data_IF_945900838526
#
_entry.id   IF_945900838526
#
_cell.length_a   1.000
_cell.length_b   1.000
_cell.length_c   1.000
_cell.angle_alpha   90.00
_cell.angle_beta   90.00
_cell.angle_gamma   90.00
#
_symmetry.space_group_name_H-M   'P 1'
#
loop_
_entity.id
_entity.type
_entity.pdbx_description
1 polymer ?
#
# COMPACT_ATOMS: atom_id res chain seq x y z
N UNK A 1 2.63 0.97 -8.88
CA UNK A 1 3.80 -0.05 -9.41
C UNK A 1 4.73 0.78 -10.00
N UNK A 2 4.73 2.67 -10.54
CA UNK A 2 6.33 2.96 -11.25
C UNK A 2 6.41 3.84 -9.28
N UNK A 3 5.94 4.11 -8.59
CA UNK A 3 6.66 4.88 -7.59
C UNK A 3 7.66 3.20 -6.75
N UNK A 4 6.83 2.07 -6.88
CA UNK A 4 8.18 1.12 -6.60
C UNK A 4 9.39 0.84 -7.10
N UNK A 5 8.81 0.84 -8.18
CA UNK A 5 9.97 1.11 -9.70
C UNK A 5 11.26 2.17 -9.19
N UNK A 6 10.90 2.87 -9.07
CA UNK A 6 11.35 4.51 -9.01
C UNK A 6 12.28 4.44 -7.60
N UNK A 7 11.55 3.90 -6.59
CA UNK A 7 12.14 3.40 -5.01
C UNK A 7 13.62 2.30 -5.52
N UNK A 8 13.47 1.63 -6.36
CA UNK A 8 14.13 0.30 -6.43
C UNK A 8 15.24 0.91 -7.24
N UNK A 9 14.84 1.40 -8.04
CA UNK A 9 16.54 2.06 -8.70
C UNK A 9 17.17 3.64 -7.91
N UNK A 10 16.61 4.25 -7.18
CA UNK A 10 17.26 4.96 -6.30
C UNK A 10 17.56 4.16 -4.93
N UNK A 11 17.71 2.79 -4.63
CA UNK A 11 18.17 1.93 -3.72
C UNK A 11 19.47 1.56 -4.47
N UNK A 12 19.70 1.38 -5.64
CA UNK A 12 20.49 0.89 -6.24
C UNK A 12 21.85 1.75 -6.46
N UNK A 13 21.35 3.03 -6.54
CA UNK A 13 22.35 4.49 -6.68
C UNK A 13 22.93 4.39 -5.54
N UNK A 14 22.19 4.28 -4.04
CA UNK A 14 22.70 4.87 -3.29
C UNK A 14 23.45 3.78 -2.38
N UNK A 15 24.62 3.78 -2.16
CA UNK A 15 25.52 3.32 -1.18
C UNK A 15 25.40 2.16 -0.03
N UNK A 16 24.93 3.35 0.71
CA UNK A 16 24.20 2.36 2.26
C UNK A 16 23.21 1.64 1.89
N UNK A 17 22.07 1.82 0.98
CA UNK A 17 20.86 1.16 0.72
C UNK A 17 21.00 -0.09 0.12
N UNK A 18 22.22 -0.05 -0.83
CA UNK A 18 22.57 -1.37 -1.70
C UNK A 18 21.83 -2.97 -1.25
N UNK A 19 22.05 -3.20 0.21
CA UNK A 19 21.81 -4.38 0.67
C UNK A 19 20.81 -4.50 1.27
N UNK A 20 19.66 -3.32 0.89
CA UNK A 20 17.78 -3.91 1.19
C UNK A 20 17.70 -4.28 -0.61
N UNK A 21 18.13 -4.41 -1.31
CA UNK A 21 18.05 -4.83 -2.48
C UNK A 21 18.35 -6.14 -3.11
N UNK A 22 16.81 -7.38 -3.28
CA UNK A 22 17.12 -8.63 -2.89
C UNK A 22 17.07 -8.89 -5.08
N UNK A 23 17.20 -9.79 -5.82
CA UNK A 23 16.72 -10.11 -6.97
C UNK A 23 15.04 -10.58 -7.11
N UNK A 24 15.05 -11.25 -5.84
CA UNK A 24 13.11 -11.07 -5.76
C UNK A 24 12.49 -10.23 -5.90
N UNK A 25 12.74 -8.90 -5.77
CA UNK A 25 12.24 -7.77 -5.77
C UNK A 25 11.81 -7.01 -7.22
N UNK A 26 12.79 -7.68 -7.96
CA UNK A 26 12.82 -7.34 -9.17
C UNK A 26 11.48 -8.12 -9.95
N UNK A 27 11.79 -9.47 -9.59
CA UNK A 27 10.83 -10.58 -10.42
C UNK A 27 9.41 -10.47 -9.86
N UNK A 28 8.96 -9.49 -8.01
CA UNK A 28 7.89 -9.33 -7.46
C UNK A 28 7.02 -7.94 -8.52
N UNK A 29 8.08 -7.19 -8.76
CA UNK A 29 7.42 -5.69 -9.66
C UNK A 29 7.15 -6.40 -11.08
N UNK A 30 7.85 -7.49 -11.98
CA UNK A 30 7.31 -7.95 -12.73
C UNK A 30 6.24 -9.00 -12.89
N UNK A 31 5.63 -9.58 -11.79
CA UNK A 31 4.39 -9.83 -11.25
C UNK A 31 3.44 -8.84 -10.47
N UNK A 32 3.74 -7.59 -10.38
CA UNK A 32 2.66 -6.58 -9.92
C UNK A 32 1.58 -7.20 -10.15
N UNK A 33 0.77 -7.50 -11.14
CA UNK A 33 -0.74 -7.61 -11.25
C UNK A 33 -1.33 -9.44 -10.60
N UNK A 34 -0.28 -10.00 -10.68
CA UNK A 34 -0.78 -11.31 -10.07
C UNK A 34 -0.63 -11.07 -8.23
N UNK A 35 0.35 -10.35 -7.95
CA UNK A 35 0.66 -9.79 -6.76
C UNK A 35 -0.51 -9.11 -5.95
N UNK A 36 -1.55 -7.85 -7.05
CA UNK A 36 -2.24 -7.21 -6.58
C UNK A 36 -3.72 -7.91 -6.56
N UNK A 37 -3.76 -8.28 -7.33
CA UNK A 37 -4.81 -9.62 -7.43
C UNK A 37 -4.89 -10.26 -5.87
N UNK A 38 -4.12 -11.27 -6.01
CA UNK A 38 -3.83 -12.06 -4.55
C UNK A 38 -4.14 -11.41 -3.12
N UNK A 39 -3.19 -10.13 -3.06
CA UNK A 39 -4.15 -8.98 -1.88
C UNK A 39 -5.24 -8.51 -2.12
N UNK A 40 -5.71 -8.09 -3.14
CA UNK A 40 -7.03 -7.87 -3.30
C UNK A 40 -8.34 -9.15 -3.03
N UNK A 41 -7.94 -10.40 -3.70
CA UNK A 41 -8.67 -11.64 -3.05
C UNK A 41 -8.52 -11.21 -1.13
N UNK A 42 -7.32 -11.67 -0.79
CA UNK A 42 -6.89 -11.69 0.28
C UNK A 42 -8.11 -10.48 1.40
N UNK A 43 -7.79 -9.60 1.22
CA UNK A 43 -8.26 -8.06 1.72
C UNK A 43 -10.08 -7.99 1.81
N UNK A 44 -10.44 -8.72 0.55
CA UNK A 44 -12.07 -9.21 0.35
C UNK A 44 -12.41 -10.29 1.68
N UNK A 45 -11.56 -11.17 1.60
CA UNK A 45 -11.92 -12.30 2.70
C UNK A 45 -12.27 -12.08 3.91
N UNK A 46 -10.60 -11.11 4.17
CA UNK A 46 -10.75 -11.06 5.59
C UNK A 46 -10.85 -9.60 6.37
N UNK A 47 -11.60 -9.19 5.42
CA UNK A 47 -12.33 -8.26 6.01
C UNK A 47 -13.38 -8.23 6.94
N UNK A 48 -13.69 -7.61 8.04
CA UNK A 48 -14.66 -8.34 9.14
C UNK A 48 -15.14 -7.30 9.25
N UNK A 49 -16.20 -6.83 10.78
CA UNK A 49 -16.75 -6.50 11.80
C UNK A 49 -15.81 -5.87 12.52
N UNK A 50 -15.28 -7.23 13.02
CA UNK A 50 -14.68 -7.39 14.30
C UNK A 50 -13.01 -6.69 14.03
N UNK A 51 -12.44 -6.73 12.89
CA UNK A 51 -11.45 -6.22 12.19
C UNK A 51 -10.95 -5.68 10.80
N UNK A 52 -11.70 -4.93 11.04
CA UNK A 52 -11.70 -4.28 9.45
C UNK A 52 -10.54 -3.37 9.25
N UNK A 53 -10.21 -3.80 7.69
CA UNK A 53 -9.11 -3.24 7.05
C UNK A 53 -9.28 -1.87 6.66
N UNK A 54 -8.03 -0.77 6.50
CA UNK A 54 -7.56 0.34 6.36
C UNK A 54 -6.47 0.26 5.09
N UNK A 55 -7.37 0.96 4.06
CA UNK A 55 -5.97 1.11 2.87
C UNK A 55 -5.90 2.86 3.29
N UNK A 56 -4.08 2.69 2.87
CA UNK A 56 -3.48 3.87 2.99
C UNK A 56 -2.78 3.89 1.78
N UNK A 57 -2.60 5.24 1.12
CA UNK A 57 -1.67 6.00 0.10
C UNK A 57 -0.45 5.92 0.49
N UNK A 58 0.81 4.92 0.39
CA UNK A 58 1.60 4.90 0.62
C UNK A 58 2.63 5.71 -0.27
N UNK A 59 1.92 6.40 -1.44
CA UNK A 59 3.14 7.43 -2.46
C UNK A 59 3.84 8.16 -2.03
N UNK A 60 3.62 9.09 -0.84
CA UNK A 60 3.95 9.88 0.08
C UNK A 60 4.24 9.34 1.72
N UNK A 61 5.48 9.04 1.92
CA UNK A 61 6.02 8.48 3.07
C UNK A 61 5.34 9.34 4.53
N UNK A 62 5.33 10.64 4.15
CA UNK A 62 5.35 11.77 5.11
C UNK A 62 3.76 11.58 6.01
N UNK A 63 3.16 12.27 4.44
CA UNK A 63 1.53 11.76 4.69
C UNK A 63 1.14 10.24 5.22
N UNK A 64 2.15 9.60 5.04
CA UNK A 64 1.31 7.81 5.13
C UNK A 64 1.48 8.06 6.55
N UNK A 65 3.03 8.00 6.66
CA UNK A 65 3.18 8.27 8.61
C UNK A 65 2.27 9.25 9.37
N UNK A 66 1.96 10.27 9.07
CA UNK A 66 0.82 11.06 9.84
C UNK A 66 -0.74 10.57 9.79
N UNK A 67 -1.27 9.84 8.92
CA UNK A 67 -2.50 9.13 8.94
C UNK A 67 -2.08 7.58 9.44
N UNK A 68 -0.71 7.04 9.69
CA UNK A 68 -0.57 5.55 10.62
C UNK A 68 -0.92 6.28 11.94
N UNK A 69 -0.55 6.97 12.45
CA UNK A 69 -0.34 8.07 13.60
C UNK A 69 -1.52 8.01 14.62
N UNK A 70 -2.40 8.94 13.90
CA UNK A 70 -3.53 9.63 14.75
C UNK A 70 -4.28 9.37 13.47
N UNK A 71 -5.32 8.24 14.00
CA UNK A 71 -6.80 7.79 13.14
C UNK A 71 -8.09 8.40 13.23
N UNK A 72 -7.84 10.10 13.97
CA UNK A 72 -8.36 10.73 14.13
C UNK A 72 -8.45 11.92 13.18
N UNK A 73 -7.14 11.99 12.71
CA UNK A 73 -6.54 13.13 11.21
C UNK A 73 -7.05 11.52 10.22
N UNK A 74 -7.45 10.91 10.10
CA UNK A 74 -7.46 10.17 9.01
C UNK A 74 -9.21 11.10 8.10
N UNK A 75 -9.97 11.70 9.20
CA UNK A 75 -11.50 13.04 8.68
C UNK A 75 -10.57 14.02 7.60
N UNK A 76 -9.43 13.83 7.59
CA UNK A 76 -8.61 15.47 7.08
C UNK A 76 -8.70 15.35 5.74
N UNK A 77 -8.21 13.93 5.33
CA UNK A 77 -8.07 13.39 4.26
C UNK A 77 -8.70 12.21 3.69
N UNK A 78 -9.90 12.54 3.42
CA UNK A 78 -10.32 11.38 2.81
C UNK A 78 -9.86 10.26 1.70
N UNK A 79 -8.96 11.25 0.98
CA UNK A 79 -8.47 11.11 -0.60
C UNK A 79 -7.44 9.96 -0.19
N UNK A 80 -6.70 10.13 1.27
CA UNK A 80 -5.29 9.39 1.19
C UNK A 80 -5.31 8.31 1.95
N UNK A 81 -6.33 8.08 3.09
CA UNK A 81 -6.85 6.63 3.56
C UNK A 81 -8.01 6.16 3.56
N UNK A 82 -8.43 5.07 3.40
CA UNK A 82 -10.00 4.79 3.33
C UNK A 82 -9.85 3.94 4.16
N UNK A 83 -11.03 3.78 5.41
CA UNK A 83 -11.49 3.05 6.02
C UNK A 83 -12.30 1.90 5.76
N UNK A 84 -12.17 0.53 5.00
CA UNK A 84 -13.21 -0.42 4.23
C UNK A 84 -14.01 -0.45 5.14
N UNK A 85 -15.23 -0.45 5.00
CA UNK A 85 -16.29 -0.77 6.01
C UNK A 85 -16.60 -2.13 5.51
N UNK A 86 -17.27 -3.28 6.71
CA UNK A 86 -17.34 -4.77 6.68
C UNK A 86 -18.33 -5.02 5.54
N UNK A 87 -19.50 -4.26 5.54
CA UNK A 87 -20.47 -4.89 4.86
C UNK A 87 -20.24 -4.30 3.27
N UNK A 88 -18.95 -3.83 3.07
CA UNK A 88 -19.07 -3.09 1.45
C UNK A 88 -18.26 -4.16 0.88
N UNK A 89 -18.58 -5.12 -0.49
CA UNK A 89 -18.20 -5.76 -1.43
C UNK A 89 -17.29 -5.59 -2.48
N UNK A 90 -17.37 -3.95 -2.20
CA UNK A 90 -16.60 -3.32 -3.22
C UNK A 90 -14.74 -2.66 -2.50
N UNK A 91 -13.87 -3.13 -3.40
CA UNK A 91 -12.78 -3.02 -3.02
C UNK A 91 -12.49 -1.54 -2.78
N UNK A 92 -12.23 -0.51 -2.09
CA UNK A 92 -11.77 0.92 -2.20
C UNK A 92 -10.77 1.10 -3.12
N UNK A 93 -11.44 1.90 -4.36
CA UNK A 93 -10.22 2.26 -5.23
C UNK A 93 -9.51 3.58 -4.62
N UNK A 94 -8.20 3.62 -4.21
CA UNK A 94 -7.60 4.71 -4.03
C UNK A 94 -7.59 4.99 -5.61
N UNK A 95 -7.31 5.91 -5.76
CA UNK A 95 -7.52 6.83 -7.20
C UNK A 95 -5.86 6.74 -7.72
N UNK A 96 -6.15 6.55 -9.21
CA UNK A 96 -4.48 6.53 -9.59
C UNK A 96 -3.38 6.80 -9.19
#
# INVERSE_FOLDING_TARGET
KEEQAKRLKDREKDPLKQWKISPIDQQAQKKWDAYSKARDQMLKHTNTADAPWTVISANDKKLAHLNLKDKKLLKVDSAVAITWPADSKKLPKLYK
#
